data_IF_177665839319
#
_entry.id   IF_177665839319
#
_cell.length_a   1.000
_cell.length_b   1.000
_cell.length_c   1.000
_cell.angle_alpha   90.00
_cell.angle_beta   90.00
_cell.angle_gamma   90.00
#
_symmetry.space_group_name_H-M   'P 1'
#
loop_
_entity.id
_entity.type
_entity.pdbx_description
1 polymer ?
#
# COMPACT_ATOMS: atom_id res chain seq x y z
N UNK A 1 -13.62 -21.13 4.91
CA UNK A 1 -13.18 -20.02 3.83
C UNK A 1 -13.38 -18.70 4.81
N UNK A 2 -11.71 -18.41 5.41
CA UNK A 2 -11.36 -17.25 6.59
C UNK A 2 -9.75 -17.43 6.35
N UNK A 3 -8.86 -18.10 5.80
CA UNK A 3 -7.62 -18.26 5.68
C UNK A 3 -7.03 -16.60 5.10
N UNK A 4 -7.88 -17.08 3.72
CA UNK A 4 -6.79 -16.26 2.77
C UNK A 4 -7.21 -14.41 3.11
N UNK A 5 -8.07 -14.32 3.70
CA UNK A 5 -8.36 -13.09 4.08
C UNK A 5 -7.25 -12.39 4.80
N UNK A 6 -6.94 -12.97 5.97
CA UNK A 6 -5.99 -13.02 7.41
C UNK A 6 -4.71 -12.51 6.49
N UNK A 7 -4.35 -13.74 5.77
CA UNK A 7 -2.81 -13.68 5.32
C UNK A 7 -2.46 -12.52 4.33
N UNK A 8 -3.65 -12.17 3.08
CA UNK A 8 -3.85 -10.30 2.94
C UNK A 8 -3.25 -8.97 3.66
N UNK A 9 -4.12 -9.10 4.64
CA UNK A 9 -4.30 -7.99 5.37
C UNK A 9 -2.77 -7.62 6.32
N UNK A 10 -2.30 -9.11 6.63
CA UNK A 10 -1.14 -8.83 7.24
C UNK A 10 -0.09 -8.69 6.11
N UNK A 11 0.25 -9.06 4.79
CA UNK A 11 1.46 -8.62 4.05
C UNK A 11 0.81 -7.13 3.88
N UNK A 12 0.27 -6.52 3.63
CA UNK A 12 -0.62 -4.87 2.97
C UNK A 12 0.08 -4.40 4.05
N UNK A 13 -0.21 -5.05 5.86
CA UNK A 13 0.62 -4.36 7.06
C UNK A 13 2.00 -4.10 7.02
N UNK A 14 2.59 -5.38 6.39
CA UNK A 14 3.82 -5.63 6.76
C UNK A 14 5.25 -4.50 5.54
N UNK A 15 4.20 -4.46 4.32
CA UNK A 15 4.74 -4.19 3.36
C UNK A 15 4.47 -2.28 3.70
N UNK A 16 3.59 -2.03 4.43
CA UNK A 16 3.38 -0.38 4.72
C UNK A 16 4.61 -0.23 5.38
N UNK A 17 4.81 -0.92 6.89
CA UNK A 17 5.84 -0.98 7.75
C UNK A 17 7.18 -1.01 7.10
N UNK A 18 7.17 -1.48 6.24
CA UNK A 18 8.67 -1.50 5.17
C UNK A 18 8.83 -0.12 4.49
N UNK A 19 7.75 0.00 3.74
CA UNK A 19 7.97 1.53 3.36
C UNK A 19 8.08 2.64 4.43
N UNK A 20 7.77 2.43 5.50
CA UNK A 20 7.50 3.27 6.79
C UNK A 20 9.04 3.41 6.86
N UNK A 21 9.52 2.34 7.52
CA UNK A 21 10.63 1.81 7.57
C UNK A 21 12.16 2.55 6.81
N UNK A 22 12.08 2.31 5.66
CA UNK A 22 12.81 3.21 4.45
C UNK A 22 13.04 4.54 4.46
N UNK A 23 11.63 5.11 4.24
CA UNK A 23 11.74 6.55 4.88
C UNK A 23 12.49 7.03 6.42
N UNK A 24 12.22 6.44 6.80
CA UNK A 24 12.95 6.61 8.54
C UNK A 24 14.45 6.54 8.40
N UNK A 25 14.79 5.18 8.14
CA UNK A 25 16.38 5.34 7.68
C UNK A 25 17.04 6.20 6.83
N UNK A 26 16.20 6.71 5.76
CA UNK A 26 16.71 7.36 4.53
C UNK A 26 16.97 8.97 5.17
N UNK A 27 15.40 9.26 5.91
CA UNK A 27 15.77 10.89 7.04
C UNK A 27 17.29 10.99 7.51
N UNK A 28 17.73 9.82 8.36
CA UNK A 28 18.60 9.41 9.07
C UNK A 28 19.86 9.68 8.60
N UNK A 29 19.51 8.88 7.15
CA UNK A 29 21.31 8.94 6.00
C UNK A 29 21.46 10.63 5.61
N UNK A 30 19.90 11.52 5.33
CA UNK A 30 20.53 12.24 4.46
C UNK A 30 20.72 13.41 5.69
N UNK A 31 20.29 13.56 6.80
CA UNK A 31 20.83 14.13 7.95
C UNK A 31 22.01 13.77 8.43
N UNK A 32 22.67 12.87 8.50
CA UNK A 32 24.33 12.05 8.86
C UNK A 32 25.06 12.29 7.64
N UNK A 33 24.50 12.32 6.21
CA UNK A 33 25.53 12.97 5.39
C UNK A 33 25.93 13.92 5.57
N UNK A 34 24.96 15.26 5.67
CA UNK A 34 25.07 17.17 5.63
C UNK A 34 25.15 16.70 6.94
N UNK A 35 25.78 16.31 8.06
CA UNK A 35 26.42 16.70 9.64
C UNK A 35 27.97 16.25 9.06
N UNK A 36 27.92 14.75 8.78
CA UNK A 36 29.35 14.33 8.38
C UNK A 36 29.96 14.79 7.14
N UNK A 37 29.09 15.58 6.23
CA UNK A 37 29.82 16.03 4.87
C UNK A 37 29.92 14.95 4.16
N UNK A 38 29.22 13.96 4.12
CA UNK A 38 28.96 12.67 3.26
C UNK A 38 27.52 12.83 2.35
N UNK A 39 28.35 13.06 0.91
CA UNK A 39 27.57 13.30 -0.29
C UNK A 39 26.70 11.98 -0.48
N UNK A 40 27.71 11.12 -0.42
CA UNK A 40 27.19 9.27 -0.60
C UNK A 40 26.06 9.23 0.37
N UNK A 41 26.23 8.95 1.33
CA UNK A 41 24.91 8.82 2.37
C UNK A 41 24.30 9.52 2.64
N UNK A 42 24.07 11.22 1.84
CA UNK A 42 23.26 12.11 1.74
C UNK A 42 21.90 11.89 0.44
N UNK A 43 22.99 11.37 -0.50
CA UNK A 43 21.87 10.78 -1.22
C UNK A 43 21.35 9.79 -1.30
N UNK A 44 21.87 8.89 -0.51
CA UNK A 44 21.06 7.23 -0.17
C UNK A 44 20.00 7.46 0.56
N UNK A 45 20.20 8.44 1.21
CA UNK A 45 19.20 8.99 2.16
C UNK A 45 17.88 9.48 1.53
N UNK A 46 18.45 10.54 0.50
CA UNK A 46 17.07 11.15 0.20
C UNK A 46 16.98 9.94 -1.48
N UNK A 47 17.64 8.72 -1.43
CA UNK A 47 16.87 8.02 -2.58
C UNK A 47 16.16 6.98 -1.47
N UNK A 48 16.36 6.39 -0.33
CA UNK A 48 15.34 5.51 0.32
C UNK A 48 14.19 6.49 0.77
N UNK A 49 13.73 7.87 1.22
CA UNK A 49 13.14 8.07 1.22
C UNK A 49 12.01 8.48 0.01
N UNK A 50 12.67 8.57 -1.17
CA UNK A 50 12.01 8.78 -2.05
C UNK A 50 11.02 7.15 -2.66
N UNK A 51 12.35 5.78 -2.10
CA UNK A 51 11.28 4.65 -2.45
C UNK A 51 10.45 4.31 -1.54
N UNK A 52 11.04 5.00 -0.24
CA UNK A 52 9.83 4.79 0.70
C UNK A 52 8.51 4.95 0.24
N UNK A 53 8.60 6.42 -0.23
CA UNK A 53 7.03 6.99 -0.39
C UNK A 53 6.55 6.87 -1.62
N UNK A 54 7.14 6.13 -2.33
CA UNK A 54 6.83 5.47 -3.80
C UNK A 54 5.88 4.28 -3.51
N UNK A 55 6.48 3.57 -2.38
CA UNK A 55 6.25 2.45 -2.34
C UNK A 55 4.53 2.49 -1.35
N UNK A 56 5.06 3.18 -0.43
CA UNK A 56 3.26 3.78 0.24
C UNK A 56 2.42 3.98 -0.97
N UNK A 57 2.36 5.00 -1.52
CA UNK A 57 1.39 5.73 -2.30
C UNK A 57 1.17 4.33 -3.63
N UNK A 58 2.23 3.39 -4.21
CA UNK A 58 1.52 2.28 -4.69
C UNK A 58 0.83 0.92 -3.89
N UNK A 59 0.96 1.03 -2.62
CA UNK A 59 0.21 -0.10 -1.85
C UNK A 59 -0.86 0.99 -1.29
N UNK A 60 -1.09 2.22 -0.72
CA UNK A 60 -2.32 2.77 -0.81
C UNK A 60 -3.33 2.98 -2.71
N UNK A 61 -2.85 2.62 -3.20
CA UNK A 61 -3.39 2.86 -4.52
C UNK A 61 -4.00 1.47 -4.94
N UNK A 62 -3.67 0.12 -4.72
CA UNK A 62 -3.67 -1.18 -4.61
C UNK A 62 -4.12 -1.70 -3.81
N UNK A 63 -4.65 -1.18 -2.54
CA UNK A 63 -5.54 -1.32 -1.41
C UNK A 63 -7.01 -0.68 -1.92
N UNK A 64 -7.18 0.84 -2.36
CA UNK A 64 -8.32 1.01 -2.63
C UNK A 64 -8.42 0.47 -3.97
N UNK A 65 -7.92 0.43 -4.87
CA UNK A 65 -8.47 -0.62 -6.36
C UNK A 65 -9.26 -1.73 -5.74
N UNK A 66 -8.85 -2.17 -4.88
CA UNK A 66 -8.85 -3.80 -3.94
C UNK A 66 -10.74 -4.16 -3.48
N UNK A 67 -10.48 -2.75 -2.75
CA UNK A 67 -11.90 -2.35 -2.34
C UNK A 67 -13.01 -1.92 -2.90
N UNK A 68 -12.58 -0.98 -4.40
CA UNK A 68 -13.41 -0.92 -5.33
C UNK A 68 -13.86 -1.87 -6.23
N UNK A 69 -12.89 -2.84 -6.37
CA UNK A 69 -13.84 -4.10 -6.43
C UNK A 69 -14.70 -5.06 -6.02
N UNK A 70 -14.62 -5.33 -4.65
CA UNK A 70 -15.21 -6.04 -3.71
C UNK A 70 -16.71 -5.07 -3.70
N UNK A 71 -16.74 -3.56 -3.54
CA UNK A 71 -17.75 -2.85 -3.98
C UNK A 71 -19.03 -3.14 -5.01
N UNK A 72 -18.10 -3.57 -6.27
CA UNK A 72 -18.67 -3.94 -7.73
C UNK A 72 -19.57 -5.15 -7.26
N UNK A 73 -18.70 -6.29 -7.13
CA UNK A 73 -19.22 -7.68 -6.70
C UNK A 73 -21.08 -7.52 -5.53
N UNK A 74 -20.81 -7.01 -5.19
CA UNK A 74 -22.30 -6.79 -4.05
C UNK A 74 -23.52 -6.32 -4.79
N UNK A 75 -23.28 -5.15 -5.66
CA UNK A 75 -24.29 -4.81 -6.44
C UNK A 75 -24.39 -5.36 -7.66
N UNK A 76 -23.48 -6.06 -8.12
CA UNK A 76 -24.50 -7.15 -9.09
C UNK A 76 -25.24 -7.71 -8.39
N UNK A 77 -25.39 -8.65 -7.48
CA UNK A 77 -26.26 -9.65 -6.88
C UNK A 77 -27.51 -9.02 -6.26
N UNK A 78 -27.17 -7.77 -5.97
CA UNK A 78 -29.13 -7.38 -5.49
C UNK A 78 -29.88 -6.85 -6.52
N UNK A 79 -29.64 -7.15 -7.63
CA UNK A 79 -30.34 -6.45 -9.17
C UNK A 79 -31.32 -7.30 -9.53
N UNK A 80 -31.60 -8.98 -9.23
CA UNK A 80 -32.25 -9.74 -9.51
C UNK A 80 -33.90 -9.93 -8.57
N UNK A 81 -34.15 -9.06 -8.23
CA UNK A 81 -36.12 -9.57 -7.91
C UNK A 81 -36.68 -8.84 -9.15
N UNK A 82 -37.75 -9.86 -9.57
CA UNK A 82 -39.12 -9.95 -10.29
C UNK A 82 -38.68 -9.91 -12.10
N UNK A 83 -38.31 -11.07 -12.39
CA UNK A 83 -38.51 -11.68 -13.72
C UNK A 83 -40.37 -12.68 -13.50
N UNK A 84 -40.95 -12.24 -13.44
CA UNK A 84 -42.27 -12.30 -13.13
C UNK A 84 -42.87 -14.12 -14.06
N UNK A 85 -43.41 -15.15 -13.00
CA UNK A 85 -43.98 -16.29 -13.69
C UNK A 85 -45.05 -16.24 -14.55
N UNK A 86 -44.74 -16.36 -16.14
CA UNK A 86 -46.34 -16.31 -16.85
C UNK A 86 -45.90 -17.58 -17.49
N UNK A 87 -46.70 -18.87 -17.45
CA UNK A 87 -48.00 -19.16 -17.80
C UNK A 87 -48.05 -19.27 -19.00
#
# INVERSE_FOLDING_TARGET
MTDETKENEKSGLTENLSAVGQMIIGEIEAIGGILTGDPVTRAEGEFNVEVGSLHQETNKNLTAIEQNEELHQDTSNEAAPFRNKAQ
#
